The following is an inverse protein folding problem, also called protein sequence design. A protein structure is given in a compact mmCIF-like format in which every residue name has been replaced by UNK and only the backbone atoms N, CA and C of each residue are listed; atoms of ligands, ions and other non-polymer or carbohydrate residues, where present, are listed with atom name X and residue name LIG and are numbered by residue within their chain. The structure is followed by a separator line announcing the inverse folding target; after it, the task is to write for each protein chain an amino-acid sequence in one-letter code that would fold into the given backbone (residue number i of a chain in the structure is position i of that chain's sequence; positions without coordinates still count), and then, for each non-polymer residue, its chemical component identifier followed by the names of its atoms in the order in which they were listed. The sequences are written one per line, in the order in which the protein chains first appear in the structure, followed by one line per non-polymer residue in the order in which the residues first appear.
data_IF_447387631111
#
_entry.id   IF_447387631111
#
_cell.length_a   1.000
_cell.length_b   1.000
_cell.length_c   1.000
_cell.angle_alpha   90.00
_cell.angle_beta   90.00
_cell.angle_gamma   90.00
#
_symmetry.space_group_name_H-M   'P 1'
#
loop_
_entity.id
_entity.type
_entity.pdbx_description
1 polymer ?
#
# COMPACT_ATOMS: atom_id res chain seq x y z
N UNK A 1 -8.39 22.17 -5.68
CA UNK A 1 -8.28 20.76 -5.41
C UNK A 1 -6.67 19.76 -4.62
N UNK A 2 -7.07 19.81 -2.95
CA UNK A 2 -6.22 19.52 -2.70
C UNK A 2 -5.87 17.75 -2.65
N UNK A 3 -4.56 17.82 -2.91
CA UNK A 3 -3.72 16.21 -3.33
C UNK A 3 -3.06 16.51 -2.06
N UNK A 4 -3.03 14.66 -1.94
CA UNK A 4 -1.76 13.88 -0.77
C UNK A 4 -2.04 12.66 -0.45
N UNK A 5 -1.58 11.88 0.26
CA UNK A 5 -1.02 10.62 0.58
C UNK A 5 -2.02 10.43 1.65
N UNK A 6 -2.33 9.35 1.90
CA UNK A 6 -3.05 8.66 3.10
C UNK A 6 -2.44 7.19 3.58
N UNK A 7 -2.24 7.03 4.58
CA UNK A 7 -1.65 5.69 5.21
C UNK A 7 -2.68 5.32 6.70
N UNK A 8 -3.15 3.91 6.38
CA UNK A 8 -3.44 3.73 8.10
C UNK A 8 -2.85 2.79 8.24
N UNK A 9 -2.37 3.04 9.52
CA UNK A 9 -1.46 2.31 11.01
C UNK A 9 -2.42 1.92 11.21
N UNK A 10 -2.30 0.46 12.07
CA UNK A 10 -2.82 0.11 13.28
C UNK A 10 -1.80 -0.98 13.88
N UNK A 11 -0.79 -0.93 15.16
CA UNK A 11 -0.08 -1.32 15.50
C UNK A 11 -0.73 -3.31 16.12
N UNK A 12 -0.34 -4.21 15.79
CA UNK A 12 -0.67 -5.73 16.56
C UNK A 12 0.54 -6.03 17.38
N UNK A 13 0.09 -7.20 18.19
CA UNK A 13 1.36 -7.29 19.18
C UNK A 13 2.78 -7.77 19.31
N UNK A 14 3.24 -7.58 17.22
CA UNK A 14 4.51 -7.85 17.26
C UNK A 14 4.84 -6.63 16.15
N UNK A 15 4.31 -5.72 15.24
CA UNK A 15 4.50 -4.79 14.90
C UNK A 15 3.99 -3.76 15.37
N UNK A 16 5.19 -2.45 15.19
CA UNK A 16 4.84 -0.95 15.00
C UNK A 16 4.59 -0.64 13.88
N UNK A 17 3.18 -0.34 13.32
CA UNK A 17 2.83 0.33 11.92
C UNK A 17 2.98 1.87 12.01
N UNK A 18 2.64 2.10 13.16
CA UNK A 18 3.16 3.60 12.96
C UNK A 18 4.58 4.05 13.08
N UNK A 19 5.27 3.31 13.45
CA UNK A 19 6.54 3.14 12.79
C UNK A 19 6.93 3.52 11.46
N UNK A 20 6.64 2.35 11.14
CA UNK A 20 6.59 2.20 9.56
C UNK A 20 6.02 3.01 8.49
N UNK A 21 5.01 3.91 9.16
CA UNK A 21 4.55 4.41 8.62
C UNK A 21 5.11 6.27 8.68
N UNK A 22 5.65 6.62 9.73
CA UNK A 22 6.78 7.32 10.36
C UNK A 22 7.90 6.74 8.90
N UNK A 23 8.60 6.40 8.86
CA UNK A 23 9.29 5.80 8.21
C UNK A 23 8.96 6.03 6.42
N UNK A 24 7.71 5.76 5.74
CA UNK A 24 6.73 6.19 4.89
C UNK A 24 6.66 7.50 4.55
N UNK A 25 6.29 8.41 5.40
CA UNK A 25 6.19 9.67 5.52
C UNK A 25 7.66 10.77 5.59
N UNK A 26 8.39 9.87 5.85
CA UNK A 26 9.86 10.74 5.36
C UNK A 26 10.60 10.42 4.09
N UNK A 27 10.34 9.50 3.69
CA UNK A 27 10.82 8.94 2.26
C UNK A 27 9.99 9.85 1.26
N UNK A 28 8.31 10.19 1.60
CA UNK A 28 7.51 11.08 0.63
C UNK A 28 8.47 12.36 0.88
N UNK A 29 8.57 13.16 2.08
CA UNK A 29 9.11 14.64 2.17
C UNK A 29 10.60 14.66 1.82
N UNK A 30 11.40 13.34 1.81
CA UNK A 30 12.50 13.69 0.82
C UNK A 30 12.44 13.76 -0.34
N UNK A 31 12.00 12.65 -0.91
CA UNK A 31 11.78 12.54 -2.83
C UNK A 31 10.40 13.54 -2.93
N UNK A 32 9.17 13.84 -2.72
CA UNK A 32 8.47 14.62 -3.43
C UNK A 32 8.39 15.85 -3.87
N UNK A 33 8.47 16.57 -4.74
CA UNK A 33 8.95 18.12 -4.99
C UNK A 33 7.74 19.27 -4.73
N UNK A 34 6.47 18.49 -5.39
CA UNK A 34 5.47 19.92 -5.08
C UNK A 34 4.26 18.60 -4.51
N UNK A 35 3.98 17.39 -4.52
CA UNK A 35 2.65 16.51 -3.55
C UNK A 35 3.35 16.09 -2.80
N UNK A 36 3.54 16.54 -1.12
CA UNK A 36 4.33 15.92 -0.44
C UNK A 36 3.68 15.60 0.68
N UNK A 37 2.16 16.09 1.04
CA UNK A 37 1.44 16.06 1.87
C UNK A 37 0.63 14.19 2.30
N UNK A 38 0.85 14.41 3.31
CA UNK A 38 0.67 12.67 3.99
C UNK A 38 -0.07 12.69 5.05
N UNK A 39 -1.16 12.30 5.26
CA UNK A 39 -2.36 12.07 6.61
C UNK A 39 -2.04 10.33 6.99
N UNK A 40 -1.57 10.54 8.39
CA UNK A 40 -1.70 9.15 9.08
C UNK A 40 -3.66 9.05 9.75
N UNK A 41 -3.65 8.04 9.20
CA UNK A 41 -5.07 7.42 9.98
C UNK A 41 -4.85 5.80 11.09
N UNK A 42 -4.99 6.49 12.35
CA UNK A 42 -4.78 5.84 13.05
C UNK A 42 -5.74 5.95 14.71
N UNK A 43 -5.38 4.94 15.31
CA UNK A 43 -6.31 4.89 16.98
C UNK A 43 -4.97 4.81 17.70
N UNK A 44 -3.95 4.41 17.20
CA UNK A 44 -2.42 4.01 18.48
C UNK A 44 -1.72 5.59 18.39
N UNK A 45 -0.94 5.35 20.03
CA UNK A 45 -0.18 6.38 20.12
C UNK A 45 0.82 6.94 18.86
N UNK A 46 0.67 8.11 18.60
CA UNK A 46 1.80 8.36 18.10
C UNK A 46 3.20 9.62 18.55
N UNK A 47 3.78 8.94 18.58
CA UNK A 47 4.88 9.68 19.53
C UNK A 47 5.42 11.11 18.95
N UNK A 48 5.23 12.38 19.91
CA UNK A 48 5.36 13.49 19.52
C UNK A 48 6.29 13.66 18.28
N UNK A 49 7.40 12.93 18.55
CA UNK A 49 8.45 13.27 17.34
C UNK A 49 7.87 13.21 16.09
N UNK A 50 7.18 12.06 15.99
CA UNK A 50 6.98 11.53 14.70
C UNK A 50 5.25 12.48 13.99
N UNK A 51 4.70 13.14 14.98
CA UNK A 51 3.89 14.05 14.52
C UNK A 51 4.01 14.77 14.12
N UNK A 52 5.14 15.04 13.64
CA UNK A 52 5.50 16.57 12.97
C UNK A 52 5.47 16.53 11.59
N UNK A 53 5.76 15.60 11.19
CA UNK A 53 5.98 15.04 9.35
C UNK A 53 4.84 14.98 8.84
N UNK A 54 3.39 14.37 9.42
CA UNK A 54 2.00 13.88 9.07
C UNK A 54 1.33 15.65 9.06
N UNK A 55 1.03 15.80 7.69
CA UNK A 55 -0.30 16.98 8.11
C UNK A 55 -1.16 16.86 9.18
N UNK A 56 -1.65 15.82 8.60
CA UNK A 56 -2.97 15.09 9.65
C UNK A 56 -2.55 14.10 10.40
N UNK A 57 -3.13 14.05 11.69
CA UNK A 57 -3.32 12.29 12.09
C UNK A 57 -5.12 12.45 12.66
N UNK A 58 -5.29 11.18 11.90
CA UNK A 58 -6.99 11.13 11.84
C UNK A 58 -7.15 9.88 12.44
N UNK A 59 -8.14 9.98 13.48
CA UNK A 59 -8.36 8.74 14.19
C UNK A 59 -9.56 7.94 13.48
N UNK A 60 -9.24 6.51 13.59
CA UNK A 60 -9.84 5.57 12.44
C UNK A 60 -11.99 5.76 12.80
N UNK A 61 -12.11 6.29 11.48
CA UNK A 61 -13.78 6.59 11.79
C UNK A 61 -14.79 5.56 11.92
N UNK A 62 -15.76 5.78 12.51
CA UNK A 62 -16.85 4.88 13.12
C UNK A 62 -16.35 3.91 14.41
N UNK A 63 -16.12 2.54 14.13
CA UNK A 63 -15.76 1.88 15.12
C UNK A 63 -14.34 1.17 14.54
N UNK A 64 -13.29 0.32 15.30
CA UNK A 64 -12.21 -0.37 15.40
C UNK A 64 -13.74 -1.88 14.93
N UNK A 65 -13.17 -2.32 13.70
CA UNK A 65 -13.87 -3.53 13.32
C UNK A 65 -12.65 -4.67 13.66
N UNK A 66 -11.75 -3.85 13.46
CA UNK A 66 -9.92 -4.95 13.90
C UNK A 66 -9.79 -5.94 14.17
N UNK A 67 -10.78 -5.15 15.49
CA UNK A 67 -10.18 -5.92 17.58
C UNK A 67 -8.61 -6.15 17.42
N UNK A 68 -8.74 -7.18 17.23
CA UNK A 68 -7.03 -8.21 17.44
C UNK A 68 -6.99 -9.32 16.57
N UNK A 69 -7.20 -9.09 15.40
CA UNK A 69 -7.03 -9.53 14.01
C UNK A 69 -5.49 -9.08 13.82
N UNK A 70 -4.32 -10.31 13.59
CA UNK A 70 -3.75 -10.12 12.99
C UNK A 70 -2.92 -9.17 11.82
N UNK A 71 -3.98 -8.70 10.94
CA UNK A 71 -3.41 -8.36 9.80
C UNK A 71 -4.18 -6.90 10.14
N UNK A 72 -5.26 -6.32 10.67
CA UNK A 72 -6.07 -5.41 11.02
C UNK A 72 -6.56 -5.19 9.29
N UNK A 73 -6.94 -5.31 8.71
CA UNK A 73 -7.21 -4.50 7.85
C UNK A 73 -8.83 -4.69 7.49
N UNK A 74 -9.86 -4.83 8.12
CA UNK A 74 -10.98 -4.43 8.20
C UNK A 74 -11.04 -3.51 8.43
N UNK A 75 -10.50 -2.68 8.53
CA UNK A 75 -10.60 -1.02 8.73
C UNK A 75 -10.54 -0.09 7.33
N UNK A 76 -10.01 -1.11 6.53
CA UNK A 76 -8.67 -0.70 4.95
C UNK A 76 -10.10 0.11 4.13
N UNK A 77 -11.11 -0.19 4.52
CA UNK A 77 -12.25 0.54 3.27
C UNK A 77 -13.27 2.10 3.83
N UNK A 78 -12.49 2.57 5.46
CA UNK A 78 -12.95 3.24 6.14
C UNK A 78 -12.17 4.81 5.67
N UNK A 79 -10.91 4.12 5.35
CA UNK A 79 -9.99 5.29 4.30
C UNK A 79 -10.88 6.42 3.16
N UNK A 80 -11.61 6.40 2.56
CA UNK A 80 -12.41 6.64 2.00
C UNK A 80 -12.67 8.00 3.12
N UNK A 81 -13.65 7.66 4.18
CA UNK A 81 -14.39 8.76 4.82
C UNK A 81 -13.16 8.97 5.75
N UNK A 82 -12.24 8.83 5.63
CA UNK A 82 -10.70 9.50 6.39
C UNK A 82 -10.26 10.74 5.92
N UNK A 83 -9.57 10.12 4.18
CA UNK A 83 -9.32 11.42 4.22
C UNK A 83 -9.02 12.67 3.93
N UNK A 84 -8.36 13.35 4.27
CA UNK A 84 -8.61 15.18 4.22
C UNK A 84 -8.43 15.42 2.44
N UNK A 85 -8.34 14.96 1.97
CA UNK A 85 -7.84 15.02 0.29
C UNK A 85 -8.72 14.89 -0.51
N UNK A 86 -8.99 15.79 -1.30
CA UNK A 86 -9.86 15.61 -2.81
C UNK A 86 -9.60 14.76 -3.68
N UNK A 87 -7.76 14.50 -3.94
CA UNK A 87 -7.42 13.66 -4.62
C UNK A 87 -6.43 12.65 -3.65
N UNK A 88 -6.85 11.65 -3.27
CA UNK A 88 -5.93 10.27 -2.59
C UNK A 88 -4.56 9.68 -3.28
N UNK A 89 -4.08 9.06 -2.98
CA UNK A 89 -2.77 8.05 -3.03
C UNK A 89 -3.03 7.26 -1.91
N UNK A 90 -3.22 6.60 -1.95
CA UNK A 90 -3.27 5.28 -0.37
C UNK A 90 -2.33 4.41 -0.85
N UNK A 91 -1.25 4.29 0.25
CA UNK A 91 -0.12 3.61 0.39
C UNK A 91 -0.09 2.64 2.01
N UNK A 92 0.06 1.40 1.57
CA UNK A 92 0.82 0.53 3.28
C UNK A 92 1.87 1.46 3.49
N UNK A 93 2.03 0.82 5.24
CA UNK A 93 2.89 1.30 5.51
C UNK A 93 4.19 0.69 5.79
N UNK A 94 4.03 -0.57 5.19
CA UNK A 94 5.31 -0.81 4.88
C UNK A 94 6.45 -0.50 3.46
N UNK A 95 5.94 0.84 3.15
CA UNK A 95 6.81 1.28 1.71
C UNK A 95 7.67 2.04 1.86
N UNK A 96 8.58 2.80 1.20
CA UNK A 96 9.38 4.04 0.81
C UNK A 96 8.64 4.20 -0.10
N UNK A 97 9.02 5.53 -0.75
CA UNK A 97 9.23 6.19 -1.49
C UNK A 97 10.23 6.86 -2.01
N UNK A 98 11.08 6.38 -3.04
CA UNK A 98 12.49 6.75 -3.25
C UNK A 98 12.62 7.49 -4.20
N UNK A 99 11.44 8.16 -5.25
CA UNK A 99 11.75 9.12 -6.27
C UNK A 99 10.51 9.43 -6.14
N UNK A 100 10.45 10.98 -6.91
CA UNK A 100 9.17 11.86 -7.36
C UNK A 100 7.84 11.14 -8.03
N UNK A 101 7.27 11.47 -7.63
CA UNK A 101 5.84 10.43 -8.77
C UNK A 101 4.78 11.87 -8.90
N UNK A 102 5.36 12.98 -8.81
CA UNK A 102 4.51 13.95 -9.94
C UNK A 102 3.23 13.76 -10.83
N UNK A 103 4.35 12.88 -11.98
CA UNK A 103 3.64 12.71 -13.08
C UNK A 103 2.25 11.63 -12.54
N UNK A 104 2.42 10.44 -11.52
CA UNK A 104 0.97 9.75 -11.14
C UNK A 104 -0.14 10.82 -11.10
N UNK A 105 0.20 11.32 -10.36
CA UNK A 105 -0.91 12.63 -10.43
C UNK A 105 -1.55 13.06 -11.47
N UNK A 106 -0.83 13.79 -12.59
CA UNK A 106 -1.38 13.87 -13.48
C UNK A 106 -2.03 13.05 -14.37
N UNK A 107 -1.48 11.94 -14.34
CA UNK A 107 -2.27 10.44 -15.07
C UNK A 107 -3.07 9.84 -14.15
N UNK A 108 -3.56 10.42 -12.87
CA UNK A 108 -4.55 9.46 -12.49
C UNK A 108 -5.51 10.65 -11.86
N UNK A 109 -4.96 11.73 -12.53
CA UNK A 109 -6.38 12.65 -12.15
C UNK A 109 -7.37 12.74 -13.08
N UNK A 110 -7.43 12.01 -14.15
CA UNK A 110 -8.59 11.98 -15.37
C UNK A 110 -9.19 10.62 -14.82
N UNK A 111 -8.80 10.02 -13.78
CA UNK A 111 -9.75 9.04 -13.86
C UNK A 111 -10.75 8.78 -12.11
N UNK A 112 -11.64 8.53 -11.55
CA UNK A 112 -12.30 8.41 -10.29
C UNK A 112 -11.68 7.55 -9.33
N UNK A 113 -11.37 6.29 -9.92
CA UNK A 113 -10.18 5.18 -9.10
C UNK A 113 -9.49 4.55 -10.01
N UNK A 114 -7.92 4.46 -9.82
CA UNK A 114 -6.98 3.49 -10.20
C UNK A 114 -6.42 2.98 -9.20
N UNK A 115 -6.23 1.38 -9.39
CA UNK A 115 -5.23 0.50 -8.58
C UNK A 115 -4.00 0.02 -9.45
N UNK A 116 -2.79 -0.04 -8.56
CA UNK A 116 -1.54 -0.71 -9.54
C UNK A 116 -1.83 -2.12 -10.07
N UNK A 117 -1.74 -2.93 -11.08
CA UNK A 117 -2.04 -3.96 -11.38
C UNK A 117 -0.61 -4.82 -11.66
N UNK A 118 0.39 -4.06 -11.64
CA UNK A 118 1.95 -4.75 -12.15
C UNK A 118 2.78 -4.16 -11.09
N UNK A 119 3.23 -5.37 -10.58
CA UNK A 119 4.67 -5.32 -9.66
C UNK A 119 6.08 -5.78 -10.19
N UNK A 120 7.16 -5.26 -9.47
CA UNK A 120 8.02 -5.76 -10.17
C UNK A 120 9.38 -6.33 -9.00
N UNK A 121 10.12 -6.77 -9.30
CA UNK A 121 11.78 -7.86 -8.24
C UNK A 121 12.31 -6.54 -7.86
N UNK A 122 13.67 -7.27 -7.23
CA UNK A 122 14.34 -5.99 -7.16
C UNK A 122 15.39 -5.61 -7.86
N UNK A 123 15.40 -6.65 -9.09
CA UNK A 123 16.23 -6.57 -10.07
C UNK A 123 15.38 -5.47 -11.32
N UNK A 124 14.33 -5.39 -10.89
CA UNK A 124 13.61 -3.93 -11.97
C UNK A 124 12.89 -4.71 -13.19
N UNK A 125 12.90 -6.73 -12.93
CA UNK A 125 11.63 -7.04 -14.24
C UNK A 125 10.39 -7.06 -13.41
N UNK A 126 9.02 -6.91 -14.34
CA UNK A 126 7.88 -7.22 -13.93
C UNK A 126 8.02 -8.93 -13.97
N UNK A 127 7.15 -9.25 -12.63
CA UNK A 127 6.77 -9.82 -12.15
C UNK A 127 5.23 -10.82 -12.19
N UNK A 128 4.93 -11.96 -12.42
CA UNK A 128 3.64 -12.47 -11.99
C UNK A 128 3.68 -12.88 -10.80
N UNK A 129 2.82 -13.19 -9.75
CA UNK A 129 2.33 -13.26 -8.58
C UNK A 129 1.51 -14.41 -8.90
N UNK A 130 2.74 -15.52 -9.30
CA UNK A 130 1.44 -17.25 -9.63
C UNK A 130 1.45 -17.88 -8.25
N UNK A 131 1.79 -17.11 -7.05
CA UNK A 131 1.58 -17.94 -5.80
C UNK A 131 0.56 -17.42 -5.03
N UNK A 132 0.29 -16.15 -4.94
CA UNK A 132 -1.38 -15.38 -4.25
C UNK A 132 -1.84 -14.95 -5.02
N UNK A 133 -1.68 -15.32 -6.28
CA UNK A 133 -2.93 -14.97 -7.28
C UNK A 133 -3.93 -15.47 -7.85
N UNK A 134 -3.58 -17.38 -7.14
CA UNK A 134 -4.43 -18.21 -7.93
C UNK A 134 -5.46 -18.18 -7.48
N UNK A 135 -6.38 -17.60 -6.18
CA UNK A 135 -7.51 -17.28 -6.85
C UNK A 135 -8.06 -16.04 -7.30
N UNK A 136 -7.10 -15.16 -7.88
CA UNK A 136 -7.51 -14.50 -9.13
C UNK A 136 -7.51 -15.17 -10.25
N UNK A 137 -6.43 -15.79 -10.79
CA UNK A 137 -6.59 -16.25 -11.95
C UNK A 137 -7.45 -17.28 -11.96
N UNK A 138 -7.99 -18.20 -10.92
CA UNK A 138 -8.77 -19.68 -10.97
C UNK A 138 -10.57 -18.91 -11.19
N UNK A 139 -10.54 -17.64 -10.67
CA UNK A 139 -12.04 -17.16 -10.52
C UNK A 139 -12.10 -16.11 -11.83
N UNK A 140 -10.90 -16.01 -13.15
CA UNK A 140 -11.03 -14.55 -13.82
C UNK A 140 -11.50 -13.49 -12.82
N UNK A 141 -10.54 -13.08 -12.15
CA UNK A 141 -10.79 -11.60 -11.32
C UNK A 141 -9.95 -11.02 -11.68
N UNK A 142 -10.19 -9.36 -11.68
CA UNK A 142 -8.57 -8.57 -12.29
C UNK A 142 -7.60 -8.79 -11.30
N UNK A 143 -6.67 -8.11 -11.69
CA UNK A 143 -5.25 -8.02 -10.83
C UNK A 143 -5.13 -7.34 -9.60
N UNK A 144 -5.31 -6.89 -8.73
CA UNK A 144 -5.59 -5.59 -7.68
C UNK A 144 -4.30 -5.77 -6.61
N UNK A 145 -3.21 -4.84 -6.87
CA UNK A 145 -2.77 -4.37 -5.74
C UNK A 145 -3.74 -3.67 -4.77
N UNK A 146 -3.85 -3.72 -3.33
CA UNK A 146 -4.69 -2.44 -2.65
C UNK A 146 -3.82 -1.78 -2.59
N UNK A 147 -2.55 -2.45 -1.89
CA UNK A 147 -1.35 -1.79 -1.33
C UNK A 147 -1.07 -0.42 -1.93
N UNK A 148 -1.11 -0.03 -3.04
CA UNK A 148 -1.47 1.24 -3.74
C UNK A 148 -2.30 1.22 -5.18
N UNK A 149 -3.42 2.44 -4.23
CA UNK A 149 -4.22 2.62 -5.50
C UNK A 149 -4.17 4.25 -4.97
N UNK A 150 -5.26 5.08 -6.17
CA UNK A 150 -5.56 6.55 -6.46
C UNK A 150 -7.32 6.33 -6.23
N UNK A 151 -7.93 7.33 -5.23
CA UNK A 151 -8.98 7.87 -5.88
C UNK A 151 -9.27 9.36 -5.73
N UNK A 152 -10.12 9.95 -6.03
CA UNK A 152 -10.56 11.07 -6.07
C UNK A 152 -11.89 11.01 -5.28
N UNK A 153 -12.59 12.02 -4.57
CA UNK A 153 -13.83 12.21 -4.26
C UNK A 153 -14.87 12.57 -5.08
N UNK A 154 -15.42 11.37 -5.68
CA UNK A 154 -16.62 11.59 -6.75
C UNK A 154 -17.45 10.36 -6.50
N UNK A 155 -18.47 9.95 -7.00
CA UNK A 155 -19.66 9.14 -6.71
C UNK A 155 -18.87 7.57 -7.13
N UNK A 156 -18.19 7.42 -8.47
CA UNK A 156 -17.51 6.19 -8.26
C UNK A 156 -17.14 5.84 -7.24
N UNK A 157 -15.85 6.71 -6.98
CA UNK A 157 -14.83 6.29 -5.74
C UNK A 157 -16.32 6.17 -4.45
N UNK A 158 -16.98 6.79 -4.12
CA UNK A 158 -18.13 7.02 -2.89
C UNK A 158 -19.06 4.93 -2.78
N UNK A 159 -19.12 5.05 -4.23
CA UNK A 159 -19.43 3.47 -4.45
C UNK A 159 -18.86 2.30 -4.56
N UNK A 160 -17.76 2.64 -5.06
CA UNK A 160 -16.58 1.32 -4.77
C UNK A 160 -16.95 1.17 -3.02
N UNK A 161 -16.18 2.17 -2.77
CA UNK A 161 -15.49 1.98 -0.89
C UNK A 161 -17.16 1.51 0.04
N UNK A 162 -18.23 1.83 -0.95
CA UNK A 162 -19.69 1.22 -0.45
C UNK A 162 -19.54 -0.27 -0.11
N UNK A 163 -19.48 -0.31 -1.30
CA UNK A 163 -19.29 -1.97 -2.01
C UNK A 163 -18.04 -2.68 -1.04
N UNK A 164 -17.33 -2.21 -1.29
CA UNK A 164 -15.89 -2.60 -0.14
C UNK A 164 -16.58 -2.78 1.43
N UNK A 165 -17.38 -2.19 1.79
CA UNK A 165 -17.75 -2.36 2.99
C UNK A 165 -18.55 -3.44 3.26
N UNK A 166 -19.20 -3.52 2.50
CA UNK A 166 -20.30 -4.89 2.11
C UNK A 166 -19.30 -5.78 2.00
N UNK A 167 -18.49 -6.11 1.29
CA UNK A 167 -17.67 -7.08 0.91
C UNK A 167 -16.75 -7.69 2.35
N UNK A 168 -16.25 -6.63 2.87
CA UNK A 168 -15.70 -6.58 4.09
C UNK A 168 -15.67 -7.15 5.15
N UNK A 169 -17.21 -6.42 5.62
CA UNK A 169 -18.06 -7.23 6.29
C UNK A 169 -19.07 -8.69 6.12
N UNK A 170 -19.08 -8.67 4.97
CA UNK A 170 -19.45 -9.90 5.10
C UNK A 170 -18.19 -10.96 3.62
N UNK A 171 -16.90 -11.06 4.09
CA UNK A 171 -16.13 -11.76 3.15
C UNK A 171 -16.19 -12.95 2.86
N UNK A 172 -16.55 -13.80 4.12
CA UNK A 172 -16.98 -15.79 3.79
C UNK A 172 -17.98 -15.70 2.86
N UNK A 173 -19.09 -14.94 2.62
CA UNK A 173 -20.45 -15.20 1.61
C UNK A 173 -19.60 -14.70 0.59
N UNK A 174 -19.07 -13.40 0.54
CA UNK A 174 -18.66 -13.06 -0.89
C UNK A 174 -17.39 -13.57 -1.52
N UNK A 175 -16.55 -14.29 -0.99
CA UNK A 175 -15.73 -15.40 -1.57
C UNK A 175 -16.18 -16.51 -1.93
N UNK A 176 -17.18 -16.77 -0.82
CA UNK A 176 -18.10 -18.32 -1.58
C UNK A 176 -18.83 -18.11 -2.76
N UNK A 177 -19.08 -16.89 -3.25
CA UNK A 177 -20.00 -16.50 -4.28
C UNK A 177 -18.94 -15.98 -5.30
N UNK A 178 -17.74 -15.54 -5.30
CA UNK A 178 -17.09 -14.60 -6.23
C UNK A 178 -15.81 -15.09 -6.39
N UNK A 179 -15.45 -16.30 -5.66
CA UNK A 179 -13.94 -16.78 -5.70
C UNK A 179 -14.54 -17.92 -5.34
N UNK A 180 -14.82 -19.28 -5.31
CA UNK A 180 -15.51 -20.07 -5.39
C UNK A 180 -14.00 -21.18 -5.79
N UNK A 181 -12.98 -20.49 -6.57
CA UNK A 181 -12.43 -21.89 -7.17
C UNK A 181 -10.86 -21.19 -5.88
N UNK A 182 -10.05 -22.44 -5.64
CA UNK A 182 -9.26 -21.70 -4.47
C UNK A 182 -9.17 -20.67 -3.54
N UNK A 183 -10.12 -21.00 -3.24
CA UNK A 183 -10.66 -20.48 -1.76
C UNK A 183 -9.58 -19.82 -0.79
N UNK A 184 -9.76 -18.78 -0.52
CA UNK A 184 -8.94 -18.32 0.39
C UNK A 184 -10.11 -17.95 1.80
N UNK A 185 -9.05 -18.36 3.36
CA UNK A 185 -9.74 -18.49 4.03
C UNK A 185 -9.59 -17.41 5.30
N UNK A 186 -8.93 -16.45 4.82
CA UNK A 186 -8.75 -15.09 5.40
C UNK A 186 -8.94 -13.55 4.47
N UNK A 187 -9.45 -12.78 5.24
CA UNK A 187 -9.82 -11.47 4.58
C UNK A 187 -8.71 -10.70 4.01
N UNK A 188 -8.41 -10.70 2.65
CA UNK A 188 -7.57 -9.62 1.99
C UNK A 188 -7.77 -9.05 1.11
N UNK A 189 -7.17 -7.58 1.65
CA UNK A 189 -8.20 -6.69 0.48
C UNK A 189 -7.24 -6.61 -0.97
N UNK A 190 -6.81 -7.33 -1.44
CA UNK A 190 -6.24 -7.30 -2.72
C UNK A 190 -7.89 -8.25 -3.35
N UNK A 191 -8.35 -8.98 -2.37
CA UNK A 191 -9.13 -9.98 -3.55
C UNK A 191 -10.72 -9.49 -3.18
N UNK A 192 -10.73 -8.87 -2.40
CA UNK A 192 -11.83 -7.88 -2.35
C UNK A 192 -12.07 -7.17 -2.85
N UNK A 193 -11.43 -5.84 -3.08
CA UNK A 193 -11.21 -5.42 -4.37
C UNK A 193 -11.08 -5.57 -5.18
N UNK A 194 -10.50 -6.52 -5.65
CA UNK A 194 -11.24 -7.25 -7.45
C UNK A 194 -12.14 -7.66 -7.25
N UNK A 195 -12.66 -8.24 -6.29
CA UNK A 195 -14.50 -8.79 -6.50
C UNK A 195 -14.91 -7.34 -6.46
N UNK A 196 -14.74 -6.29 -5.85
CA UNK A 196 -15.52 -5.02 -5.64
C UNK A 196 -15.13 -4.50 -7.67
N UNK A 197 -14.34 -4.32 -7.87
CA UNK A 197 -13.99 -3.66 -9.52
C UNK A 197 -14.61 -4.54 -10.41
N UNK A 198 -14.97 -6.03 -10.36
CA UNK A 198 -15.40 -6.65 -11.38
C UNK A 198 -16.74 -6.65 -10.90
N UNK A 199 -17.55 -6.75 -9.70
CA UNK A 199 -18.64 -6.56 -9.26
C UNK A 199 -19.45 -5.31 -10.03
N UNK A 200 -18.43 -4.04 -9.96
CA UNK A 200 -18.99 -2.68 -10.60
C UNK A 200 -18.89 -2.47 -11.88
N UNK A 201 -18.34 -3.10 -12.39
CA UNK A 201 -17.50 -3.07 -14.06
C UNK A 201 -16.61 -2.44 -14.38
N UNK A 202 -15.60 -2.55 -13.30
CA UNK A 202 -14.94 -0.88 -13.26
C UNK A 202 -13.32 -1.50 -13.86
N UNK A 203 -13.29 -2.58 -14.43
CA UNK A 203 -11.64 -3.20 -14.67
C UNK A 203 -11.08 -2.58 -16.14
N UNK A 204 -12.06 -1.92 -16.77
CA UNK A 204 -11.28 -1.37 -17.67
C UNK A 204 -10.98 0.12 -17.48
N UNK A 205 -11.50 0.79 -16.63
CA UNK A 205 -11.77 2.23 -15.88
C UNK A 205 -10.49 2.45 -15.07
N UNK A 206 -10.34 1.28 -14.13
CA UNK A 206 -9.83 1.16 -12.74
C UNK A 206 -8.57 0.34 -12.81
N UNK A 207 -8.40 -0.38 -13.85
CA UNK A 207 -7.05 -1.57 -14.13
C UNK A 207 -6.49 -0.88 -16.01
N UNK A 208 -5.40 -0.61 -16.03
CA UNK A 208 -4.45 -0.03 -17.27
C UNK A 208 -3.65 -0.30 -17.51
N UNK A 209 -2.84 -1.19 -18.58
CA UNK A 209 -1.71 -1.67 -18.67
C UNK A 209 -0.44 -0.88 -18.88
N UNK A 210 -1.06 0.57 -18.83
CA UNK A 210 -0.33 2.01 -19.23
C UNK A 210 0.15 2.75 -18.08
N UNK A 211 -1.11 1.86 -16.99
CA UNK A 211 -0.86 3.22 -15.57
C UNK A 211 0.66 3.06 -15.50
N UNK A 212 1.06 4.36 -14.82
CA UNK A 212 2.43 4.65 -14.10
C UNK A 212 2.35 3.47 -12.73
N UNK A 213 1.24 3.36 -12.26
CA UNK A 213 1.37 2.85 -10.55
C UNK A 213 1.95 1.94 -10.55
N UNK A 214 2.83 1.32 -10.22
CA UNK A 214 4.03 0.44 -10.00
C UNK A 214 4.76 0.46 -8.51
N UNK A 215 5.34 -0.50 -8.25
CA UNK A 215 6.33 -1.01 -7.07
C UNK A 215 6.99 -2.03 -7.22
N UNK A 216 8.13 -1.87 -6.35
CA UNK A 216 9.45 -2.84 -6.65
C UNK A 216 8.71 -4.06 -4.99
N UNK A 217 8.23 -5.06 -5.17
CA UNK A 217 7.94 -5.88 -4.05
C UNK A 217 8.65 -6.81 -3.63
N UNK A 218 9.18 -6.82 -2.24
CA UNK A 218 10.07 -7.75 -2.33
C UNK A 218 9.71 -9.12 -1.09
N UNK A 219 8.23 -9.58 -1.56
CA UNK A 219 7.66 -10.77 -1.54
C UNK A 219 8.75 -12.01 -1.88
N UNK A 220 8.79 -12.72 -0.96
CA UNK A 220 10.01 -13.66 -1.10
C UNK A 220 9.96 -14.57 -2.23
N UNK A 221 8.26 -15.01 -2.38
CA UNK A 221 8.46 -16.55 -3.22
C UNK A 221 8.55 -15.34 -5.14
N UNK A 222 8.61 -14.06 -5.00
CA UNK A 222 8.56 -13.23 -6.06
C UNK A 222 10.08 -12.89 -6.28
N UNK A 223 11.05 -13.24 -5.70
CA UNK A 223 12.11 -13.09 -5.64
C UNK A 223 13.10 -13.97 -6.69
N UNK A 224 12.30 -15.14 -7.41
CA UNK A 224 12.73 -16.25 -7.89
C UNK A 224 13.80 -17.56 -6.30
N UNK A 225 13.85 -16.73 -4.74
CA UNK A 225 14.46 -17.60 -4.22
C UNK A 225 13.72 -19.29 -3.48
N UNK A 226 14.58 -20.08 -2.91
CA UNK A 226 13.97 -21.28 -2.39
C UNK A 226 12.87 -20.83 -1.52
N UNK A 227 11.43 -21.54 -1.85
CA UNK A 227 10.28 -21.84 -0.41
C UNK A 227 11.10 -21.77 0.84
N UNK A 228 11.02 -20.92 1.97
CA UNK A 228 11.47 -21.30 3.60
C UNK A 228 13.10 -20.04 3.21
N UNK A 229 13.17 -19.39 2.69
CA UNK A 229 14.19 -18.42 3.09
C UNK A 229 13.75 -17.83 4.06
N UNK A 230 14.44 -17.50 4.59
CA UNK A 230 13.71 -16.62 6.03
C UNK A 230 14.43 -15.04 4.87
N UNK A 231 13.79 -14.33 6.11
CA UNK A 231 13.95 -12.60 5.95
C UNK A 231 14.89 -12.12 4.93
N UNK A 232 14.70 -11.74 3.48
CA UNK A 232 15.75 -11.19 2.35
C UNK A 232 16.28 -10.23 2.89
N UNK A 233 15.71 -9.18 4.14
CA UNK A 233 16.65 -8.43 4.07
C UNK A 233 18.43 -8.31 4.99
N UNK A 234 18.23 -9.94 5.46
CA UNK A 234 19.29 -10.19 6.13
C UNK A 234 19.94 -11.50 5.20
N UNK A 235 19.43 -11.49 3.67
CA UNK A 235 20.05 -12.20 2.66
C UNK A 235 20.61 -11.55 1.91
N UNK A 236 20.09 -10.37 1.69
CA UNK A 236 20.87 -9.45 0.95
C UNK A 236 21.48 -8.25 1.32
N UNK A 237 22.50 -7.77 0.53
CA UNK A 237 23.51 -6.54 0.77
C UNK A 237 22.00 -5.74 0.48
N UNK A 238 21.91 -4.78 1.66
CA UNK A 238 21.22 -3.23 1.46
C UNK A 238 21.71 -1.59 1.79
N UNK A 239 21.94 -0.75 0.95
CA UNK A 239 22.23 0.01 1.30
C UNK A 239 21.66 1.25 1.22
N UNK A 240 20.71 1.90 2.09
CA UNK A 240 20.59 3.49 2.21
C UNK A 240 21.21 4.46 2.40
N UNK A 241 21.20 5.37 1.65
CA UNK A 241 22.01 6.49 1.64
C UNK A 241 21.51 7.62 2.45
N UNK A 242 22.15 8.64 2.60
CA UNK A 242 22.05 9.89 4.21
C UNK A 242 20.97 10.67 3.33
N UNK A 243 21.25 10.99 1.33
CA UNK A 243 20.00 11.19 0.62
C UNK A 243 18.90 10.44 -0.07
N UNK A 244 18.90 9.66 0.69
CA UNK A 244 17.74 8.90 0.50
C UNK A 244 17.63 7.56 -0.59
N UNK A 245 18.64 7.49 -1.49
CA UNK A 245 18.71 6.46 -1.96
C UNK A 245 18.98 4.79 -1.40
N UNK A 246 18.37 4.11 -1.73
CA UNK A 246 18.30 2.91 -1.69
C UNK A 246 18.89 1.65 -2.89
N UNK A 247 19.49 0.80 -1.99
CA UNK A 247 20.15 -0.20 -3.08
C UNK A 247 19.95 -1.47 -2.56
N UNK A 248 19.58 -2.53 -3.07
CA UNK A 248 19.44 -3.88 -2.88
C UNK A 248 19.64 -4.44 -3.53
N UNK A 249 21.12 -5.70 -3.18
CA UNK A 249 22.18 -6.40 -4.21
C UNK A 249 22.84 -5.48 -5.31
N UNK A 250 23.29 -4.14 -4.63
CA UNK A 250 23.90 -3.45 -5.71
C UNK A 250 23.02 -2.77 -6.84
N UNK A 251 21.75 -3.03 -6.85
CA UNK A 251 20.73 -2.83 -7.70
C UNK A 251 19.79 -1.60 -7.32
N UNK A 252 20.61 -0.28 -7.75
CA UNK A 252 19.39 0.99 -7.53
C UNK A 252 17.84 1.09 -7.72
N UNK A 253 17.31 0.83 -6.44
CA UNK A 253 16.01 0.84 -6.19
C UNK A 253 15.19 2.12 -6.41
N UNK A 254 14.20 1.88 -6.84
CA UNK A 254 12.70 3.38 -7.74
C UNK A 254 11.84 3.41 -7.19
N UNK A 255 11.20 4.68 -7.47
CA UNK A 255 9.71 4.87 -7.46
C UNK A 255 9.52 4.58 -5.84
N UNK A 256 8.27 3.51 -5.95
CA UNK A 256 8.14 3.24 -4.78
C UNK A 256 8.53 1.37 -4.31
N UNK A 257 8.89 1.58 -3.65
CA UNK A 257 9.20 0.33 -2.61
C UNK A 257 8.48 -0.62 -1.31
N UNK A 258 8.19 -1.86 -1.78
CA UNK A 258 7.72 -2.39 -0.57
C UNK A 258 8.16 -3.68 -0.01
N UNK A 259 8.83 -3.26 0.95
CA UNK A 259 9.80 -3.81 1.84
C UNK A 259 9.22 -5.28 2.37
N UNK A 260 7.95 -5.19 2.44
CA UNK A 260 7.25 -6.22 3.42
C UNK A 260 7.65 -6.62 4.83
N UNK A 261 9.24 -7.11 4.56
CA UNK A 261 9.76 -7.72 6.40
C UNK A 261 9.60 -6.31 7.31
N UNK A 262 9.04 -6.58 8.49
CA UNK A 262 8.66 -5.36 9.47
C UNK A 262 9.61 -4.63 10.17
N UNK A 263 10.92 -5.39 10.23
CA UNK A 263 11.98 -5.85 10.91
C UNK A 263 12.60 -5.02 9.84
N UNK A 264 12.29 -4.43 8.65
CA UNK A 264 13.17 -3.75 7.53
C UNK A 264 14.16 -2.62 8.25
N UNK A 265 12.89 -2.10 8.72
CA UNK A 265 13.28 -0.59 9.04
C UNK A 265 13.68 -0.46 10.56
N UNK A 266 15.27 -0.58 10.48
CA UNK A 266 16.30 -0.79 11.81
C UNK A 266 16.63 0.77 11.97
N UNK A 267 16.86 0.98 13.51
CA UNK A 267 17.27 2.33 13.83
C UNK A 267 18.54 3.14 12.92
N UNK A 268 19.16 2.48 12.38
CA UNK A 268 19.89 3.07 11.65
C UNK A 268 19.40 3.53 10.07
N UNK A 269 18.61 2.61 9.54
CA UNK A 269 17.11 2.88 8.52
C UNK A 269 16.90 4.10 8.37
N UNK A 270 15.97 4.36 10.12
CA UNK A 270 14.75 5.43 10.10
C UNK A 270 16.13 6.50 10.45
N UNK A 271 17.26 6.58 11.15
CA UNK A 271 18.10 7.73 10.83
C UNK A 271 18.84 8.31 9.85
N UNK A 272 18.57 7.67 8.78
CA UNK A 272 19.12 8.16 7.23
C UNK A 272 17.80 8.62 6.88
N UNK A 273 16.64 8.18 6.90
CA UNK A 273 15.35 8.44 6.23
C UNK A 273 15.36 9.90 6.76
N UNK A 274 15.56 10.04 8.33
CA UNK A 274 15.60 11.47 8.91
C UNK A 274 16.13 12.55 8.40
N UNK A 275 17.44 12.13 8.15
CA UNK A 275 18.75 12.60 7.25
C UNK A 275 17.93 13.20 5.90
N UNK A 276 17.55 12.50 5.22
CA UNK A 276 17.18 12.75 3.69
C UNK A 276 16.29 13.68 3.71
N UNK A 277 15.21 13.53 4.68
CA UNK A 277 14.02 14.46 4.70
C UNK A 277 13.98 15.85 5.62
N UNK A 278 15.45 15.82 6.07
CA UNK A 278 15.91 17.46 7.17
C UNK A 278 16.84 17.85 5.53
N UNK A 279 17.22 17.55 4.68
CA UNK A 279 18.06 17.83 3.87
C UNK A 279 17.56 18.44 2.18
#
# INVERSE_FOLDING_TARGET
VSKGFVVLAQNNKTVDYVTQAYALALSIKASQLEYNSISLITNDPVPKKYQKIFDQIIPIPFNDDAGNTEWKVENRWKIFHATPYDETIVLDTDMLMLEDISSWWEYCSNYDIKFCSRIKNYKLDVVEDKVHRKAFIANNLPNVYFALHYFKKSDTAYNFYKVLEFVCNNWEWSYDHFAVKEYQKWLSMDLTAAIVVDMMGLTETALDKNSPLEFIHMKVPLLGWPTGTVNWSSTVPVNLTSNGHLEVANIRQHKLFHYVEKDFITKSILKKLEAAANG
#
